data_IF_496427295476
#
_entry.id   IF_496427295476
#
_cell.length_a   1.000
_cell.length_b   1.000
_cell.length_c   1.000
_cell.angle_alpha   90.00
_cell.angle_beta   90.00
_cell.angle_gamma   90.00
#
_symmetry.space_group_name_H-M   'P 1'
#
loop_
_entity.id
_entity.type
_entity.pdbx_description
1 polymer ?
#
# COMPACT_ATOMS: atom_id res chain seq x y z
N UNK A 1 17.99 -1.84 -13.45
CA UNK A 1 17.79 -0.56 -12.58
C UNK A 1 16.21 -0.48 -13.14
N UNK A 2 14.96 0.39 -12.41
CA UNK A 2 14.26 0.45 -12.16
C UNK A 2 13.96 2.18 -13.69
N UNK A 3 13.98 1.90 -14.87
CA UNK A 3 14.46 3.01 -15.55
C UNK A 3 12.86 3.00 -16.20
N UNK A 4 12.00 1.88 -16.38
CA UNK A 4 10.89 1.56 -17.02
C UNK A 4 9.33 2.26 -16.07
N UNK A 5 8.30 2.79 -16.71
CA UNK A 5 7.42 3.65 -15.99
C UNK A 5 6.41 3.82 -17.30
N UNK A 6 4.85 3.66 -15.94
CA UNK A 6 3.64 3.38 -16.50
C UNK A 6 2.54 3.87 -16.10
N UNK A 7 2.38 4.76 -16.68
CA UNK A 7 1.07 5.67 -16.24
C UNK A 7 -0.25 4.80 -16.48
N UNK A 8 -1.12 4.61 -15.25
CA UNK A 8 -2.17 4.12 -15.14
C UNK A 8 -3.48 4.97 -14.68
N UNK A 9 -4.26 4.42 -14.96
CA UNK A 9 -5.67 5.97 -14.24
C UNK A 9 -5.93 4.87 -12.89
N UNK A 10 -6.16 6.40 -11.91
CA UNK A 10 -6.45 5.83 -10.45
C UNK A 10 -7.25 6.49 -9.82
N UNK A 11 -7.87 7.70 -10.67
CA UNK A 11 -9.02 8.36 -9.71
C UNK A 11 -9.86 7.52 -9.32
N UNK A 12 -10.04 6.70 -9.16
CA UNK A 12 -11.42 5.30 -8.80
C UNK A 12 -11.03 4.94 -7.47
N UNK A 13 -9.47 4.90 -7.38
CA UNK A 13 -9.32 4.19 -6.21
C UNK A 13 -9.43 4.79 -4.95
N UNK A 14 -9.13 6.58 -4.63
CA UNK A 14 -8.88 7.32 -3.98
C UNK A 14 -7.51 7.23 -3.54
N UNK A 15 -6.59 7.12 -3.98
CA UNK A 15 -5.24 6.86 -3.79
C UNK A 15 -4.16 8.79 -4.24
N UNK A 16 -5.09 9.70 -4.29
CA UNK A 16 -4.48 10.78 -4.03
C UNK A 16 -4.04 11.61 -5.92
N UNK A 17 -4.44 10.69 -6.63
CA UNK A 17 -3.99 10.93 -8.65
C UNK A 17 -4.97 10.57 -9.10
N UNK A 18 -5.57 11.27 -10.37
CA UNK A 18 -5.89 10.63 -11.24
C UNK A 18 -5.79 9.91 -12.09
N UNK A 19 -4.03 10.02 -12.18
CA UNK A 19 -2.76 8.96 -12.71
C UNK A 19 -2.01 8.43 -11.82
N UNK A 20 -1.42 7.35 -11.63
CA UNK A 20 -0.51 6.70 -11.28
C UNK A 20 0.54 6.21 -11.75
N UNK A 21 1.80 7.24 -11.13
CA UNK A 21 3.02 6.15 -12.22
C UNK A 21 3.83 5.51 -11.07
N UNK A 22 3.68 3.93 -12.40
CA UNK A 22 4.10 2.95 -11.44
C UNK A 22 5.48 2.60 -12.11
N UNK A 23 6.41 1.80 -11.58
CA UNK A 23 7.78 1.74 -11.83
C UNK A 23 7.53 0.19 -12.12
N UNK A 24 8.80 -0.12 -13.02
CA UNK A 24 8.77 -1.76 -13.19
C UNK A 24 10.05 -2.31 -12.94
N UNK A 25 10.23 -3.00 -12.59
CA UNK A 25 11.50 -3.78 -12.12
C UNK A 25 11.04 -5.64 -12.81
N UNK A 26 12.68 -5.45 -13.42
CA UNK A 26 13.22 -6.06 -14.31
C UNK A 26 14.20 -6.82 -14.11
N UNK A 27 14.10 -8.02 -14.16
CA UNK A 27 15.27 -9.03 -13.70
C UNK A 27 15.58 -10.44 -15.02
N UNK A 28 16.29 -10.30 -15.08
CA UNK A 28 17.19 -11.05 -16.47
C UNK A 28 16.11 -10.33 -17.79
N UNK A 29 15.41 -9.54 -18.13
CA UNK A 29 14.22 -9.12 -19.46
C UNK A 29 12.84 -9.17 -18.80
N UNK A 30 12.47 -10.12 -17.97
CA UNK A 30 11.21 -10.44 -17.31
C UNK A 30 11.20 -8.84 -16.06
N UNK A 31 9.69 -8.76 -16.03
CA UNK A 31 9.00 -7.85 -15.20
C UNK A 31 8.94 -9.11 -13.90
N UNK A 32 9.39 -8.64 -12.57
CA UNK A 32 9.36 -9.29 -11.83
C UNK A 32 8.70 -8.90 -10.63
N UNK A 33 8.62 -7.38 -10.79
CA UNK A 33 7.85 -6.43 -9.28
C UNK A 33 7.36 -5.27 -10.04
N UNK A 34 6.59 -4.92 -9.76
CA UNK A 34 6.12 -2.96 -9.75
C UNK A 34 6.35 -2.56 -8.18
N UNK A 35 6.44 -1.11 -8.27
CA UNK A 35 6.40 -0.27 -7.23
C UNK A 35 5.29 1.13 -7.43
N UNK A 36 4.55 1.66 -7.11
CA UNK A 36 4.55 3.07 -6.65
C UNK A 36 4.07 3.82 -5.41
N UNK A 37 3.92 5.22 -5.65
CA UNK A 37 3.42 6.26 -4.47
C UNK A 37 2.18 5.86 -4.48
N UNK A 38 1.42 5.57 -3.37
CA UNK A 38 -0.53 6.42 -3.32
C UNK A 38 -0.20 6.39 -1.87
N UNK A 39 -1.80 7.32 -1.59
CA UNK A 39 -2.03 7.83 -0.29
C UNK A 39 -3.46 7.36 0.62
N UNK A 40 -2.99 7.64 1.48
CA UNK A 40 -4.28 7.74 2.27
C UNK A 40 -4.55 9.28 2.95
N UNK A 41 -5.81 9.62 2.13
CA UNK A 41 -5.94 10.75 2.05
C UNK A 41 -6.80 11.45 3.59
N UNK A 42 -6.96 10.69 4.50
CA UNK A 42 -7.77 10.58 5.50
C UNK A 42 -7.45 10.10 6.90
N UNK A 43 -6.23 10.49 6.60
CA UNK A 43 -5.14 9.81 7.98
C UNK A 43 -5.43 10.61 8.83
N UNK A 44 -5.92 10.35 10.21
CA UNK A 44 -6.39 11.38 11.51
C UNK A 44 -5.88 12.54 11.40
N UNK A 45 -4.39 12.87 11.39
CA UNK A 45 -3.75 14.53 11.01
C UNK A 45 -3.78 14.79 9.92
N UNK A 46 -3.63 14.02 8.62
CA UNK A 46 -4.00 14.27 7.42
C UNK A 46 -3.25 13.41 6.70
N UNK A 47 -2.83 13.60 5.40
CA UNK A 47 -2.28 12.58 4.46
C UNK A 47 -1.36 11.63 4.65
N UNK A 48 -1.51 10.57 4.96
CA UNK A 48 -0.44 9.47 5.15
C UNK A 48 0.40 9.18 3.10
N UNK A 49 1.36 9.52 2.86
CA UNK A 49 2.03 9.08 2.13
C UNK A 49 2.75 8.00 2.00
N UNK A 50 2.85 7.07 0.85
CA UNK A 50 3.23 5.68 0.80
C UNK A 50 3.50 5.28 -0.15
N UNK A 51 4.72 4.13 -0.05
CA UNK A 51 5.23 3.29 -1.52
C UNK A 51 4.76 1.83 -0.96
N UNK A 52 4.66 1.09 -2.19
CA UNK A 52 4.30 -0.49 -2.01
C UNK A 52 5.41 -1.00 -3.47
N UNK A 53 5.69 -1.93 -3.03
CA UNK A 53 5.77 -3.04 -3.83
C UNK A 53 5.63 -4.33 -3.79
N UNK A 54 5.27 -4.41 -5.09
CA UNK A 54 4.08 -5.92 -5.46
C UNK A 54 4.67 -6.50 -6.62
N UNK A 55 4.85 -8.23 -5.86
CA UNK A 55 5.03 -9.14 -7.15
C UNK A 55 4.35 -9.12 -8.37
N UNK A 56 4.86 -10.02 -9.27
CA UNK A 56 4.07 -10.61 -10.40
C UNK A 56 2.92 -11.03 -10.24
N UNK A 57 2.83 -11.62 -9.17
CA UNK A 57 1.15 -12.44 -8.37
C UNK A 57 0.24 -11.94 -7.48
N UNK A 58 0.82 -10.47 -7.26
CA UNK A 58 -0.01 -9.74 -6.57
C UNK A 58 0.29 -9.74 -4.69
N UNK A 59 1.34 -10.42 -4.54
CA UNK A 59 1.90 -10.19 -3.16
C UNK A 59 2.83 -8.81 -2.98
N UNK A 60 2.56 -8.25 -2.00
CA UNK A 60 3.24 -7.58 -1.29
C UNK A 60 4.62 -8.09 -1.24
N UNK A 61 5.51 -7.19 -1.89
CA UNK A 61 7.09 -6.82 -1.58
C UNK A 61 7.10 -6.42 0.27
N UNK A 62 6.38 -5.03 0.38
CA UNK A 62 6.89 -4.33 1.06
C UNK A 62 6.47 -2.58 0.52
N UNK A 63 5.44 -2.24 1.86
CA UNK A 63 4.89 -0.85 2.06
C UNK A 63 6.09 -0.14 2.85
N UNK A 64 6.08 1.22 2.62
CA UNK A 64 6.67 2.16 2.87
C UNK A 64 6.10 3.05 3.59
N UNK A 65 6.08 4.24 4.63
CA UNK A 65 5.69 4.85 4.57
C UNK A 65 6.78 6.45 4.83
N UNK A 66 6.03 7.41 3.02
CA UNK A 66 7.23 8.30 2.92
C UNK A 66 6.55 9.93 3.78
N UNK A 67 5.75 10.41 4.20
CA UNK A 67 5.34 11.61 5.13
C UNK A 67 3.90 11.00 5.73
N UNK A 68 3.85 11.76 7.08
CA UNK A 68 2.41 12.08 7.43
C UNK A 68 2.93 13.05 8.64
N UNK A 69 1.60 13.44 9.09
CA UNK A 69 1.43 14.23 10.43
C UNK A 69 0.84 13.49 11.74
N UNK A 70 0.76 12.40 11.42
CA UNK A 70 -0.12 11.61 12.46
C UNK A 70 1.06 11.69 14.34
N UNK A 71 0.16 11.80 15.18
CA UNK A 71 0.24 12.12 16.48
C UNK A 71 2.15 10.93 16.97
N UNK A 72 2.65 12.11 17.43
CA UNK A 72 3.79 11.40 17.53
C UNK A 72 3.93 10.47 19.01
N UNK A 73 4.47 9.15 19.12
CA UNK A 73 3.98 8.03 20.34
C UNK A 73 2.65 7.20 20.23
N UNK A 74 1.94 7.91 19.46
CA UNK A 74 0.15 7.41 18.99
C UNK A 74 0.38 6.34 17.51
N UNK A 75 0.48 7.12 16.76
CA UNK A 75 0.33 7.03 15.39
C UNK A 75 1.34 6.75 14.43
N UNK A 76 2.56 7.40 14.83
CA UNK A 76 3.67 7.72 13.52
C UNK A 76 4.32 6.08 13.93
N UNK A 77 3.79 5.33 14.78
CA UNK A 77 3.99 3.76 14.90
C UNK A 77 3.89 2.92 13.10
N UNK A 78 3.08 3.46 12.37
CA UNK A 78 3.39 3.27 11.14
C UNK A 78 4.99 3.41 10.25
N UNK A 79 5.59 4.26 11.11
CA UNK A 79 6.69 4.07 10.54
C UNK A 79 7.74 3.32 10.62
N UNK A 80 8.81 2.45 9.93
CA UNK A 80 9.82 1.37 10.41
C UNK A 80 10.42 1.27 11.57
N UNK A 81 11.17 2.84 11.70
CA UNK A 81 11.90 3.47 12.90
C UNK A 81 11.19 3.21 13.90
N UNK A 82 10.18 3.60 14.05
CA UNK A 82 8.64 2.92 15.16
C UNK A 82 8.58 2.38 15.62
N UNK A 83 8.24 1.12 14.76
CA UNK A 83 7.67 -0.35 14.92
C UNK A 83 7.35 -1.12 13.64
N UNK A 84 7.44 -2.40 13.96
CA UNK A 84 7.00 -3.29 12.69
C UNK A 84 5.87 -3.21 11.88
N UNK A 85 5.05 -2.54 12.39
CA UNK A 85 3.38 -2.73 11.90
C UNK A 85 3.72 -2.65 10.79
N UNK A 86 4.15 -1.76 9.91
CA UNK A 86 4.29 -1.52 7.95
C UNK A 86 4.77 -3.16 7.74
N UNK A 87 5.72 -3.19 8.16
CA UNK A 87 6.04 -4.74 7.52
C UNK A 87 4.76 -6.14 7.87
N UNK A 88 3.88 -6.21 8.43
CA UNK A 88 2.86 -7.05 8.53
C UNK A 88 2.25 -7.21 7.32
N UNK A 89 2.31 -5.95 6.30
CA UNK A 89 1.90 -6.40 4.98
C UNK A 89 2.54 -7.16 3.58
N UNK A 90 4.02 -7.16 4.21
CA UNK A 90 4.07 -8.78 3.41
C UNK A 90 3.61 -9.69 3.53
N UNK A 91 3.81 -10.23 1.93
CA UNK A 91 3.24 -11.64 1.40
C UNK A 91 1.42 -11.60 1.51
N UNK A 92 0.79 -10.61 1.77
CA UNK A 92 -0.46 -10.59 1.49
C UNK A 92 -0.61 -10.01 0.61
N UNK A 93 -1.95 -10.27 0.05
CA UNK A 93 -2.47 -10.23 -1.67
C UNK A 93 -4.24 -10.40 -1.09
N UNK A 94 -4.74 -9.51 -2.35
CA UNK A 94 -6.01 -9.94 -2.66
C UNK A 94 -6.43 -11.16 -2.81
N UNK A 95 -5.56 -12.17 -3.50
CA UNK A 95 -6.10 -13.88 -3.42
C UNK A 95 -5.72 -14.80 -2.48
N UNK A 96 -5.40 -14.29 -1.22
CA UNK A 96 -4.72 -14.31 0.00
C UNK A 96 -5.51 -13.82 1.62
N UNK A 97 -6.44 -12.76 1.04
CA UNK A 97 -6.91 -12.65 2.03
C UNK A 97 -8.45 -11.80 1.56
N UNK A 98 -9.50 -12.12 2.56
CA UNK A 98 -10.57 -11.93 1.88
C UNK A 98 -11.09 -10.15 2.02
N UNK A 99 -11.83 -9.45 1.68
CA UNK A 99 -11.99 -8.29 1.75
C UNK A 99 -12.80 -7.54 3.51
N UNK A 100 -12.99 -8.59 4.12
CA UNK A 100 -13.33 -8.46 5.52
C UNK A 100 -11.93 -8.26 6.26
N UNK A 101 -10.71 -8.94 5.82
CA UNK A 101 -9.52 -9.57 6.83
C UNK A 101 -8.74 -8.16 6.12
N UNK A 102 -8.83 -6.68 5.30
CA UNK A 102 -8.47 -5.82 5.41
C UNK A 102 -8.82 -5.13 6.14
N UNK A 103 -8.68 -4.99 7.65
CA UNK A 103 -9.44 -4.10 8.44
C UNK A 103 -8.53 -4.51 9.51
N UNK A 104 -8.61 -3.86 10.51
CA UNK A 104 -7.89 -3.91 12.18
C UNK A 104 -8.05 -5.07 12.71
N UNK A 105 -7.45 -5.66 13.66
CA UNK A 105 -8.67 -6.91 14.34
C UNK A 105 -9.32 -6.51 15.35
N UNK A 106 -9.62 -5.02 15.49
CA UNK A 106 -10.87 -4.36 16.69
C UNK A 106 -12.20 -4.88 15.69
N UNK A 107 -11.95 -4.34 14.26
CA UNK A 107 -13.00 -4.52 12.85
C UNK A 107 -13.07 -5.89 12.17
N UNK A 108 -12.50 -6.86 12.79
CA UNK A 108 -12.16 -8.19 12.54
C UNK A 108 -11.75 -8.29 11.62
N UNK A 109 -10.89 -7.48 11.06
CA UNK A 109 -9.39 -7.79 10.24
C UNK A 109 -8.25 -9.07 11.14
N UNK A 110 -7.00 -8.67 10.17
CA UNK A 110 -6.25 -9.28 10.50
C UNK A 110 -4.63 -8.32 10.99
N UNK A 111 -4.59 -7.11 10.65
CA UNK A 111 -3.96 -5.74 11.28
C UNK A 111 -3.82 -5.18 12.43
N UNK A 112 -2.88 -5.45 13.43
CA UNK A 112 -3.22 -4.59 14.76
C UNK A 112 -3.52 -3.05 14.93
N UNK A 113 -4.26 -2.87 15.52
CA UNK A 113 -4.37 -1.59 16.07
C UNK A 113 -3.77 -1.15 16.79
N UNK A 114 -3.28 0.15 16.85
CA UNK A 114 -2.57 1.03 18.25
C UNK A 114 -3.52 2.04 19.13
N UNK A 115 -3.17 1.29 20.22
CA UNK A 115 -3.85 2.11 21.39
C UNK A 115 -3.94 3.26 21.39
N UNK A 116 -4.69 4.16 21.85
CA UNK A 116 -5.46 5.42 21.54
C UNK A 116 -4.96 6.12 20.13
N UNK A 117 -4.93 5.24 19.32
CA UNK A 117 -5.04 6.10 17.99
C UNK A 117 -5.30 5.08 16.99
N UNK A 118 -6.42 4.96 16.37
CA UNK A 118 -6.85 3.53 15.59
C UNK A 118 -7.36 4.05 14.16
N UNK A 119 -7.52 5.31 14.04
CA UNK A 119 -8.06 6.20 13.18
C UNK A 119 -6.34 6.04 12.25
N UNK A 120 -5.44 6.04 12.42
CA UNK A 120 -4.45 5.63 11.60
C UNK A 120 -3.93 4.91 11.05
N UNK A 121 -4.03 3.42 11.64
CA UNK A 121 -3.87 2.03 11.12
C UNK A 121 -5.34 1.39 10.34
N UNK A 122 -6.32 2.07 10.61
CA UNK A 122 -7.39 1.69 9.31
C UNK A 122 -7.25 2.43 8.18
N UNK A 123 -6.86 3.86 8.34
CA UNK A 123 -6.64 4.63 7.18
C UNK A 123 -5.48 3.77 6.10
N UNK A 124 -4.24 3.69 6.84
CA UNK A 124 -3.05 2.70 6.33
C UNK A 124 -3.79 1.40 5.74
N UNK A 125 -4.95 0.76 6.58
CA UNK A 125 -4.98 -0.44 5.98
C UNK A 125 -5.51 -0.66 4.32
N UNK A 126 -6.86 0.58 4.19
CA UNK A 126 -7.91 0.76 3.49
C UNK A 126 -6.94 1.51 2.36
N UNK A 127 -6.23 2.11 2.26
CA UNK A 127 -5.39 3.18 1.03
C UNK A 127 -4.45 1.62 0.75
N UNK A 128 -3.87 0.79 1.37
CA UNK A 128 -2.86 -0.68 0.66
C UNK A 128 -3.94 -1.26 0.28
N UNK A 129 -4.87 -1.72 0.47
CA UNK A 129 -5.67 -2.38 0.01
C UNK A 129 -6.12 -1.91 -1.33
N UNK A 130 -6.98 -0.37 -1.46
CA UNK A 130 -6.92 0.28 -2.75
C UNK A 130 -5.98 0.01 -3.51
N UNK A 131 -4.71 -0.27 -3.17
CA UNK A 131 -3.56 0.31 -3.96
C UNK A 131 -3.49 -0.88 -5.12
N UNK A 132 -3.81 -2.11 -3.55
CA UNK A 132 -3.88 -3.63 -4.63
C UNK A 132 -4.63 -3.45 -5.54
N UNK A 133 -6.01 -3.09 -5.60
CA UNK A 133 -7.37 -3.46 -6.31
C UNK A 133 -6.31 -2.55 -7.48
N UNK A 134 -5.29 -1.45 -7.28
CA UNK A 134 -5.15 -0.70 -8.85
C UNK A 134 -4.49 -1.32 -9.37
N UNK A 135 -3.57 -2.42 -8.69
CA UNK A 135 -2.57 -2.93 -9.47
C UNK A 135 -3.73 -4.57 -10.50
N UNK A 136 -4.53 -5.05 -9.40
CA UNK A 136 -5.21 -6.02 -9.78
C UNK A 136 -6.04 -5.35 -11.18
N UNK A 137 -6.42 -4.63 -11.43
CA UNK A 137 -6.85 -3.95 -12.61
C UNK A 137 -6.32 -3.37 -13.73
N UNK A 138 -4.70 -3.17 -13.58
CA UNK A 138 -4.18 -3.20 -14.25
C UNK A 138 -3.10 -4.43 -14.59
N UNK A 139 -2.74 -5.60 -13.85
CA UNK A 139 -1.76 -6.66 -13.66
C UNK A 139 -1.59 -6.96 -14.99
N UNK A 140 -2.20 -6.86 -15.67
CA UNK A 140 -2.20 -7.73 -17.30
C UNK A 140 -1.09 -6.36 -17.94
N UNK A 141 -1.22 -5.32 -18.22
CA UNK A 141 -0.68 -3.83 -18.75
C UNK A 141 0.83 -4.29 -18.32
N UNK A 142 0.73 -3.72 -16.54
CA UNK A 142 1.79 -4.47 -15.91
C UNK A 142 3.37 -5.24 -15.61
N UNK A 143 2.53 -6.55 -15.78
CA UNK A 143 3.22 -7.57 -16.05
C UNK A 143 3.94 -8.00 -16.92
N UNK A 144 2.88 -7.50 -17.96
CA UNK A 144 3.42 -8.13 -19.42
C UNK A 144 3.10 -7.18 -20.47
N UNK A 145 4.10 -6.11 -20.43
CA UNK A 145 3.72 -4.95 -21.18
C UNK A 145 4.04 -4.86 -22.45
#
# INVERSE_FOLDING_TARGET
>A
MLQEKVNVPSAEYNIGANQTTVYIAKKSGKVTAVCFKFIAPDGYSGPINMIMGIDRDGNILGVRVLSHKETPGLGDKIEVAKSDWILSFVGHSLDNLTLAQWAVKKDGGVFDQFAGATITPRKSVQAIHRGLQLFKAHQTQLINP
#
